data_IF_930101465448
#
_entry.id   IF_930101465448
#
_cell.length_a   1.000
_cell.length_b   1.000
_cell.length_c   1.000
_cell.angle_alpha   90.00
_cell.angle_beta   90.00
_cell.angle_gamma   90.00
#
_symmetry.space_group_name_H-M   'P 1'
#
loop_
_entity.id
_entity.type
_entity.pdbx_description
1 polymer ?
#
# COMPACT_ATOMS: atom_id res chain seq x y z
N UNK A 1 -6.61 2.39 22.78
CA UNK A 1 -6.03 1.79 22.32
C UNK A 1 -5.38 1.61 21.36
N UNK A 2 -4.20 2.26 20.99
CA UNK A 2 -3.42 2.02 19.93
C UNK A 2 -3.14 0.75 19.07
N UNK A 3 -3.59 0.16 17.98
CA UNK A 3 -3.28 -1.04 17.64
C UNK A 3 -1.55 -0.92 17.35
N UNK A 4 -0.99 -1.65 18.63
CA UNK A 4 0.63 -1.74 18.19
C UNK A 4 1.40 -2.69 16.58
N UNK A 5 -0.13 -3.55 16.37
CA UNK A 5 0.45 -4.23 15.10
C UNK A 5 0.68 -3.08 14.10
N UNK A 6 -0.60 -2.57 13.37
CA UNK A 6 -1.07 -1.08 12.96
C UNK A 6 0.41 -0.09 12.62
N UNK A 7 0.30 0.69 13.79
CA UNK A 7 0.92 1.52 14.53
C UNK A 7 2.40 1.37 13.79
N UNK A 8 3.07 0.03 14.18
CA UNK A 8 4.24 -0.42 13.39
C UNK A 8 4.64 -0.56 12.18
N UNK A 9 3.57 -1.62 11.40
CA UNK A 9 2.95 -1.30 10.07
C UNK A 9 3.47 -0.37 8.98
N UNK A 10 2.47 0.82 9.71
CA UNK A 10 2.61 1.91 8.76
C UNK A 10 4.03 2.89 9.41
N UNK A 11 4.69 2.51 10.63
CA UNK A 11 6.11 3.24 10.41
C UNK A 11 7.11 2.91 9.43
N UNK A 12 6.65 1.56 9.00
CA UNK A 12 7.68 0.70 8.42
C UNK A 12 7.66 1.20 6.54
N UNK A 13 6.48 1.87 6.62
CA UNK A 13 6.18 2.64 5.19
C UNK A 13 7.76 3.41 4.94
N UNK A 14 8.25 3.50 3.69
CA UNK A 14 9.93 3.99 3.43
C UNK A 14 11.16 3.77 3.90
N UNK A 15 11.07 2.26 4.57
CA UNK A 15 11.75 1.80 4.78
C UNK A 15 12.47 0.51 4.18
N UNK A 16 13.73 0.30 3.73
CA UNK A 16 14.26 -0.76 2.64
C UNK A 16 14.18 -2.28 3.08
N UNK A 17 14.52 -2.92 2.14
CA UNK A 17 14.51 -4.53 2.26
C UNK A 17 15.73 -4.79 3.06
N UNK A 18 16.80 -3.70 3.58
CA UNK A 18 18.27 -4.01 4.49
C UNK A 18 18.03 -3.34 5.90
N UNK A 19 16.50 -2.80 6.26
CA UNK A 19 15.91 -2.36 7.29
C UNK A 19 16.05 -3.89 7.94
N UNK A 20 16.72 -3.63 9.19
CA UNK A 20 16.25 -5.17 10.30
C UNK A 20 15.01 -5.10 10.81
N UNK A 21 14.34 -4.05 11.21
CA UNK A 21 13.16 -3.95 12.42
C UNK A 21 11.85 -4.29 11.08
N UNK A 22 12.32 -3.76 9.72
CA UNK A 22 11.27 -4.46 8.36
C UNK A 22 11.04 -5.45 8.45
N UNK A 23 12.34 -6.34 7.82
CA UNK A 23 12.66 -7.74 7.56
C UNK A 23 12.01 -8.41 8.98
N UNK A 24 12.54 -7.97 10.11
CA UNK A 24 12.16 -9.53 11.52
C UNK A 24 10.30 -8.85 11.84
N UNK A 25 10.02 -7.66 11.15
CA UNK A 25 8.53 -7.68 11.20
C UNK A 25 7.91 -8.36 10.33
N UNK A 26 8.25 -8.67 9.14
CA UNK A 26 7.64 -8.98 7.77
C UNK A 26 7.83 -10.67 7.85
N UNK A 27 9.31 -11.41 8.11
CA UNK A 27 9.23 -12.72 9.17
C UNK A 27 8.60 -12.81 10.48
N UNK A 28 8.23 -12.31 10.92
CA UNK A 28 7.28 -12.97 12.72
C UNK A 28 6.02 -12.44 12.40
N UNK A 29 5.38 -11.71 10.96
CA UNK A 29 4.55 -11.76 10.96
C UNK A 29 4.09 -13.02 9.74
N UNK A 30 4.79 -13.78 9.28
CA UNK A 30 4.77 -15.04 8.38
C UNK A 30 4.85 -14.09 6.57
N UNK A 31 4.65 -12.69 6.63
CA UNK A 31 4.55 -12.12 5.23
C UNK A 31 5.71 -12.89 4.44
N UNK A 32 7.03 -12.84 4.78
CA UNK A 32 8.14 -13.31 4.00
C UNK A 32 8.53 -14.61 4.71
N UNK A 33 9.22 -15.50 4.57
CA UNK A 33 10.12 -16.91 5.09
C UNK A 33 11.38 -15.86 5.39
N UNK A 34 12.25 -15.16 5.04
CA UNK A 34 13.12 -14.50 4.96
C UNK A 34 13.21 -13.23 3.94
N UNK A 35 14.46 -12.60 4.26
CA UNK A 35 14.70 -11.38 3.64
C UNK A 35 15.11 -11.96 2.07
N UNK A 36 15.57 -12.93 1.83
CA UNK A 36 15.60 -13.21 0.44
C UNK A 36 15.16 -13.31 -0.30
N UNK A 37 13.24 -13.19 -0.09
CA UNK A 37 12.23 -13.16 -0.56
C UNK A 37 11.50 -11.97 -1.05
N UNK A 38 12.64 -10.59 -0.59
CA UNK A 38 12.41 -8.82 -0.75
C UNK A 38 13.47 -8.69 -2.33
N UNK A 39 13.63 -9.73 -3.10
CA UNK A 39 14.18 -9.24 -4.23
C UNK A 39 13.37 -8.81 -5.12
N UNK A 40 14.25 -8.46 -6.64
CA UNK A 40 13.67 -8.12 -7.44
C UNK A 40 14.36 -8.49 -9.04
N UNK A 41 14.28 -10.16 -9.08
CA UNK A 41 14.62 -9.87 -10.60
C UNK A 41 15.04 -8.92 -11.68
N UNK A 42 15.94 -8.26 -11.70
CA UNK A 42 16.59 -7.38 -13.09
C UNK A 42 16.28 -7.85 -14.47
N UNK A 43 16.01 -9.05 -14.69
CA UNK A 43 15.97 -9.37 -15.65
C UNK A 43 14.26 -10.87 -15.47
N UNK A 44 13.35 -10.92 -16.81
CA UNK A 44 12.31 -11.46 -16.79
C UNK A 44 12.59 -12.83 -17.33
N UNK A 45 11.66 -14.17 -17.18
CA UNK A 45 12.04 -15.24 -17.64
C UNK A 45 12.14 -15.48 -19.43
N UNK A 46 12.22 -14.47 -20.09
CA UNK A 46 13.20 -14.47 -21.53
C UNK A 46 14.21 -13.77 -21.72
N UNK A 47 14.98 -13.68 -20.07
CA UNK A 47 15.85 -12.45 -19.99
C UNK A 47 16.12 -11.23 -20.42
N UNK A 48 14.86 -10.91 -20.05
CA UNK A 48 15.18 -9.12 -20.71
C UNK A 48 15.04 -8.31 -19.67
N UNK A 49 15.29 -6.90 -19.43
CA UNK A 49 15.37 -6.43 -18.36
C UNK A 49 13.83 -6.10 -18.26
N UNK A 50 13.30 -6.14 -16.24
CA UNK A 50 12.09 -5.92 -16.28
C UNK A 50 11.75 -4.39 -16.55
N UNK A 51 10.11 -4.52 -16.83
CA UNK A 51 9.62 -3.11 -16.78
C UNK A 51 8.96 -2.85 -15.73
N UNK A 52 8.75 -3.56 -14.96
CA UNK A 52 8.33 -3.69 -13.63
C UNK A 52 9.09 -3.53 -12.31
N UNK A 53 8.73 -2.31 -12.17
CA UNK A 53 10.19 -1.48 -10.65
C UNK A 53 9.35 -2.08 -9.33
N UNK A 54 7.90 -2.71 -9.31
CA UNK A 54 7.68 -3.07 -8.30
C UNK A 54 7.39 -4.62 -7.65
N UNK A 55 7.75 -5.01 -6.73
CA UNK A 55 7.86 -6.17 -5.84
C UNK A 55 6.15 -6.30 -5.23
N UNK A 56 5.61 -7.55 -5.56
CA UNK A 56 4.14 -7.27 -4.51
C UNK A 56 4.40 -8.17 -3.68
N UNK A 57 4.12 -8.18 -2.55
CA UNK A 57 3.78 -9.38 -1.39
C UNK A 57 2.13 -9.06 -0.77
N UNK A 58 1.36 -10.04 -1.70
CA UNK A 58 0.16 -10.44 -1.42
C UNK A 58 -0.72 -11.66 -0.22
N UNK A 59 -1.14 -11.01 0.58
CA UNK A 59 -1.74 -11.89 1.73
C UNK A 59 -3.49 -12.13 1.53
N UNK A 60 -3.71 -13.20 0.51
CA UNK A 60 -5.25 -12.80 0.38
C UNK A 60 -6.20 -13.10 1.60
N UNK A 61 -5.33 -13.80 2.16
CA UNK A 61 -6.71 -14.15 3.34
C UNK A 61 -6.82 -13.08 4.43
N UNK A 62 -5.69 -12.52 4.69
CA UNK A 62 -5.45 -11.35 5.42
C UNK A 62 -6.40 -9.84 5.22
N UNK A 63 -6.38 -10.00 3.96
CA UNK A 63 -6.70 -8.95 2.85
C UNK A 63 -5.70 -7.86 3.12
N UNK A 64 -4.10 -8.15 2.82
CA UNK A 64 -3.59 -7.44 2.72
C UNK A 64 -2.49 -7.29 1.22
N UNK A 65 -2.05 -6.23 1.46
CA UNK A 65 -0.84 -6.64 -0.42
C UNK A 65 0.04 -5.35 0.16
N UNK A 66 1.81 -5.09 0.14
CA UNK A 66 2.57 -4.36 -0.03
C UNK A 66 3.01 -4.53 -1.55
N UNK A 67 3.52 -3.06 -1.66
CA UNK A 67 4.27 -2.72 -2.64
C UNK A 67 5.89 -2.41 -2.16
N UNK A 68 6.60 -3.04 -2.56
CA UNK A 68 8.04 -2.83 -2.71
C UNK A 68 8.67 -1.93 -4.23
N UNK A 69 9.19 -1.01 -3.95
CA UNK A 69 9.49 -0.32 -5.15
C UNK A 69 10.90 0.02 -5.10
N UNK A 70 11.96 -0.53 -6.42
CA UNK A 70 13.33 0.02 -6.14
C UNK A 70 13.71 1.03 -6.09
N UNK A 71 14.76 1.55 -5.49
CA UNK A 71 15.32 3.13 -4.93
C UNK A 71 15.69 3.74 -6.09
N UNK A 72 15.77 3.19 -7.31
CA UNK A 72 16.35 4.21 -8.51
C UNK A 72 13.80 5.26 -8.46
N UNK A 73 13.41 3.96 -8.39
CA UNK A 73 12.06 4.49 -8.82
C UNK A 73 11.43 5.71 -7.55
N UNK A 74 11.57 5.02 -6.28
CA UNK A 74 11.45 5.37 -5.25
C UNK A 74 11.86 7.01 -4.49
N UNK A 75 13.20 7.06 -5.34
CA UNK A 75 14.07 8.11 -4.97
C UNK A 75 14.15 9.09 -6.22
N UNK A 76 13.15 8.97 -7.50
CA UNK A 76 12.98 9.83 -8.88
C UNK A 76 14.16 10.32 -9.59
N UNK A 77 15.26 8.79 -9.50
CA UNK A 77 16.11 9.08 -10.35
C UNK A 77 15.78 8.32 -11.99
N UNK A 78 14.99 8.75 -12.58
CA UNK A 78 14.17 8.13 -13.61
C UNK A 78 15.53 7.65 -14.71
N UNK A 79 16.79 8.43 -14.67
CA UNK A 79 17.82 8.42 -15.86
C UNK A 79 18.38 7.31 -15.61
N UNK A 80 18.26 6.48 -14.17
CA UNK A 80 19.31 5.11 -13.76
C UNK A 80 18.63 3.77 -14.37
N UNK A 81 19.35 2.84 -14.42
CA UNK A 81 18.50 1.61 -14.40
C UNK A 81 18.04 1.26 -13.27
N UNK A 82 17.13 0.34 -13.22
CA UNK A 82 16.64 -0.87 -11.94
C UNK A 82 17.71 -1.77 -11.67
N UNK A 83 17.54 -1.73 -10.25
CA UNK A 83 19.52 -2.06 -9.83
C UNK A 83 18.52 -3.32 -9.26
N UNK A 84 17.06 -3.51 -8.59
CA UNK A 84 16.46 -4.52 -7.98
C UNK A 84 17.52 -4.75 -6.36
N UNK A 85 18.48 -3.78 -5.94
CA UNK A 85 19.32 -4.22 -4.76
C UNK A 85 18.95 -3.65 -3.74
N UNK A 86 18.34 -2.41 -4.00
CA UNK A 86 16.99 -1.68 -2.50
C UNK A 86 15.82 -1.51 -2.80
N UNK A 87 15.34 -1.93 -2.41
CA UNK A 87 13.43 -2.22 -2.28
C UNK A 87 12.68 -1.48 -1.39
N UNK A 88 12.28 -0.54 -1.51
CA UNK A 88 11.77 0.52 -0.48
C UNK A 88 9.94 -0.01 -0.39
N UNK A 89 9.30 0.04 1.01
CA UNK A 89 8.10 -0.47 1.19
C UNK A 89 7.38 1.15 0.59
N UNK A 90 6.83 0.89 -0.38
CA UNK A 90 6.30 2.05 -0.66
C UNK A 90 4.73 2.21 -0.32
N UNK A 91 4.16 1.35 -0.31
CA UNK A 91 2.45 1.00 -0.43
C UNK A 91 2.03 -0.21 0.83
N UNK A 92 1.21 0.37 1.45
CA UNK A 92 0.01 -1.16 2.12
C UNK A 92 -1.26 -0.88 1.43
N UNK A 93 -1.45 -1.83 1.09
CA UNK A 93 -3.50 -2.36 0.78
C UNK A 93 -3.83 -2.90 1.93
N UNK A 94 -4.89 -2.14 2.36
CA UNK A 94 -6.36 -3.04 2.77
C UNK A 94 -7.27 -2.94 2.60
N UNK A 95 -7.86 -4.52 1.86
CA UNK A 95 -9.14 -4.85 1.07
C UNK A 95 -10.02 -5.31 1.96
N UNK A 96 -10.75 -4.96 1.34
CA UNK A 96 -12.73 -5.17 1.29
C UNK A 96 -12.84 -6.83 0.97
N UNK A 97 -13.66 -7.60 1.39
CA UNK A 97 -14.41 -8.51 1.07
C UNK A 97 -14.22 -8.68 -0.48
N UNK A 98 -13.82 -9.96 -1.10
CA UNK A 98 -13.91 -10.32 -2.39
C UNK A 98 -13.40 -9.51 -3.41
N UNK A 99 -12.45 -8.15 -3.01
CA UNK A 99 -12.23 -7.22 -4.02
C UNK A 99 -10.95 -7.96 -4.11
N UNK A 100 -10.51 -8.50 -5.72
CA UNK A 100 -9.33 -8.98 -6.17
C UNK A 100 -8.92 -10.46 -5.47
N UNK A 101 -10.13 -11.26 -4.80
CA UNK A 101 -9.78 -12.49 -4.27
C UNK A 101 -9.32 -12.66 -2.82
N UNK A 102 -9.67 -11.26 -2.65
CA UNK A 102 -9.01 -11.09 -1.66
C UNK A 102 -9.78 -11.25 -0.19
N UNK A 103 -9.93 -11.60 1.25
CA UNK A 103 -11.11 -11.31 1.98
C UNK A 103 -10.42 -9.94 2.71
N UNK A 104 -11.65 -9.54 3.41
CA UNK A 104 -11.73 -8.26 4.44
C UNK A 104 -10.34 -8.17 5.27
N UNK A 105 -9.94 -7.21 5.17
CA UNK A 105 -8.96 -7.03 6.74
C UNK A 105 -9.50 -7.00 7.66
N UNK A 106 -9.21 -7.25 8.56
CA UNK A 106 -10.58 -7.19 9.83
C UNK A 106 -9.62 -6.35 11.43
N UNK A 107 -8.37 -5.98 11.39
CA UNK A 107 -7.80 -5.33 12.13
C UNK A 107 -8.19 -4.01 11.85
N UNK A 108 -7.74 -2.88 12.85
CA UNK A 108 -8.50 -1.60 12.82
C UNK A 108 -7.60 -1.15 11.84
N UNK A 109 -8.19 -0.45 10.78
CA UNK A 109 -7.66 0.70 9.70
C UNK A 109 -7.31 2.11 10.36
N UNK A 110 -6.31 2.63 9.49
CA UNK A 110 -6.02 4.34 9.77
C UNK A 110 -7.05 5.39 10.25
N UNK A 111 -6.73 6.01 11.14
CA UNK A 111 -8.12 6.90 11.76
C UNK A 111 -8.83 6.15 12.26
N UNK A 112 -9.44 5.09 12.68
CA UNK A 112 -10.28 4.10 13.15
C UNK A 112 -11.29 4.10 12.00
N UNK A 113 -10.81 4.09 10.93
CA UNK A 113 -11.93 4.01 9.47
C UNK A 113 -12.16 2.21 9.70
N UNK A 114 -13.74 2.42 9.04
CA UNK A 114 -14.46 1.32 8.90
C UNK A 114 -14.74 1.16 7.39
N UNK A 115 -14.59 -0.11 6.64
CA UNK A 115 -14.86 -0.68 5.24
C UNK A 115 -16.36 -0.45 5.24
N UNK A 116 -17.38 0.03 5.54
CA UNK A 116 -18.99 0.35 5.80
C UNK A 116 -19.20 1.39 5.80
N UNK A 117 -17.79 2.35 6.13
CA UNK A 117 -18.20 3.76 6.05
C UNK A 117 -18.14 4.12 4.29
N UNK A 118 -19.12 5.20 4.20
CA UNK A 118 -19.16 6.04 2.74
C UNK A 118 -18.19 6.85 2.53
N UNK A 119 -18.13 7.90 1.28
CA UNK A 119 -17.26 8.56 0.58
C UNK A 119 -17.25 9.86 1.94
N UNK A 120 -18.82 10.36 2.25
CA UNK A 120 -19.14 11.45 2.98
C UNK A 120 -18.96 11.22 4.51
N UNK A 121 -18.91 10.12 4.93
CA UNK A 121 -17.66 9.88 6.96
C UNK A 121 -16.35 9.75 6.48
N UNK A 122 -15.70 9.57 5.26
CA UNK A 122 -14.42 9.72 5.44
C UNK A 122 -13.56 11.14 5.21
N UNK A 123 -15.25 11.73 4.36
CA UNK A 123 -14.57 13.33 4.48
C UNK A 123 -14.28 14.18 5.80
N UNK A 124 -15.71 13.42 6.79
CA UNK A 124 -15.84 13.84 8.10
C UNK A 124 -14.62 13.72 8.70
N UNK A 125 -13.97 12.41 8.83
CA UNK A 125 -12.94 11.96 9.26
C UNK A 125 -11.60 12.22 8.91
N UNK A 126 -11.30 12.82 7.47
CA UNK A 126 -10.25 12.80 7.26
C UNK A 126 -10.16 14.35 6.65
N UNK A 127 -10.97 15.18 6.38
CA UNK A 127 -10.74 16.58 5.74
C UNK A 127 -11.59 16.55 4.49
N UNK A 128 -11.18 17.15 3.67
CA UNK A 128 -11.26 17.47 2.18
C UNK A 128 -10.31 16.81 1.27
N UNK A 129 -10.13 16.16 0.30
CA UNK A 129 -9.52 14.93 -0.03
C UNK A 129 -8.69 16.28 -1.01
N UNK A 130 -7.53 16.02 -1.56
CA UNK A 130 -6.60 16.76 -2.52
C UNK A 130 -7.09 16.26 -4.16
N UNK A 131 -7.62 14.91 -3.64
CA UNK A 131 -7.66 14.82 -5.46
C UNK A 131 -9.32 13.65 -5.25
N UNK A 132 -10.34 13.99 -6.19
CA UNK A 132 -11.33 13.05 -6.34
C UNK A 132 -11.62 12.55 -7.98
N UNK A 133 -11.98 11.29 -8.12
CA UNK A 133 -12.08 10.92 -9.75
C UNK A 133 -13.42 10.44 -9.18
N UNK A 134 -14.42 10.58 -10.09
CA UNK A 134 -15.64 10.38 -10.53
C UNK A 134 -15.50 9.47 -11.82
N UNK A 135 -16.72 9.00 -12.16
CA UNK A 135 -16.80 8.46 -13.51
C UNK A 135 -18.11 9.63 -14.15
N UNK A 136 -18.33 8.68 -15.58
CA UNK A 136 -19.51 9.33 -16.54
C UNK A 136 -20.70 9.61 -15.49
N UNK A 137 -21.60 9.01 -14.70
CA UNK A 137 -22.45 9.54 -13.78
C UNK A 137 -22.28 10.53 -12.60
N UNK A 138 -20.94 11.34 -12.41
CA UNK A 138 -20.38 11.71 -11.64
C UNK A 138 -20.41 10.81 -9.99
N UNK A 139 -20.22 9.40 -10.55
CA UNK A 139 -20.04 8.30 -8.84
C UNK A 139 -18.58 8.43 -8.74
N UNK A 140 -18.41 9.13 -6.96
CA UNK A 140 -16.99 9.15 -6.97
C UNK A 140 -16.57 7.33 -7.15
N UNK A 141 -15.76 7.62 -7.41
CA UNK A 141 -14.84 5.83 -7.36
C UNK A 141 -13.39 5.68 -7.03
N UNK A 142 -12.59 7.30 -6.80
CA UNK A 142 -11.73 6.69 -5.55
C UNK A 142 -11.38 8.36 -4.81
N UNK A 143 -10.87 8.40 -4.32
CA UNK A 143 -10.47 9.63 -3.71
C UNK A 143 -8.77 9.47 -2.88
N UNK A 144 -8.29 10.97 -2.44
CA UNK A 144 -6.63 10.60 -1.76
C UNK A 144 -6.99 11.83 -0.62
N UNK A 145 -6.26 11.73 0.24
CA UNK A 145 -5.62 12.52 1.01
C UNK A 145 -4.31 12.77 1.31
N UNK A 146 -3.79 13.80 2.29
CA UNK A 146 -2.48 14.18 2.06
C UNK A 146 -2.62 14.60 3.48
N UNK A 147 -1.68 14.32 4.67
CA UNK A 147 -1.71 14.99 6.06
C UNK A 147 -0.53 15.32 5.96
N UNK A 148 -0.61 16.76 6.87
CA UNK A 148 0.70 17.40 6.97
C UNK A 148 2.23 16.63 8.00
N UNK A 149 1.45 15.94 8.70
CA UNK A 149 2.46 15.83 9.77
C UNK A 149 2.48 13.74 9.61
N UNK A 150 1.96 13.35 8.57
CA UNK A 150 2.30 12.15 8.09
C UNK A 150 3.45 11.75 6.69
N UNK A 151 4.19 11.03 6.96
CA UNK A 151 4.91 10.73 5.60
C UNK A 151 4.59 9.93 4.36
N UNK A 152 2.71 9.88 4.47
CA UNK A 152 2.18 8.93 3.26
C UNK A 152 0.91 9.34 3.08
N UNK A 153 0.40 9.40 2.04
CA UNK A 153 -1.36 9.83 1.48
C UNK A 153 -2.06 8.28 1.55
N UNK A 154 -3.35 8.96 1.83
CA UNK A 154 -4.22 7.86 2.09
C UNK A 154 -5.15 7.65 0.55
N UNK A 155 -5.42 6.75 -0.25
CA UNK A 155 -6.20 6.66 -0.78
C UNK A 155 -7.35 5.79 -0.65
N UNK A 156 -8.74 6.13 -1.41
CA UNK A 156 -9.87 4.92 -0.75
C UNK A 156 -10.33 5.11 -2.31
N UNK A 157 -10.31 3.87 -2.70
CA UNK A 157 -11.09 2.99 -3.69
C UNK A 157 -12.41 2.79 -3.47
N UNK A 158 -13.78 2.71 -4.43
CA UNK A 158 -14.92 2.66 -3.95
C UNK A 158 -15.83 2.21 -5.35
N UNK A 159 -16.68 1.08 -4.78
CA UNK A 159 -17.45 -0.06 -5.95
C UNK A 159 -18.22 1.18 -6.51
N UNK A 160 -19.79 1.09 -7.33
CA UNK A 160 -20.32 1.52 -8.09
C UNK A 160 -21.77 2.06 -7.19
N UNK A 161 -21.71 1.67 -6.10
CA UNK A 161 -22.34 1.27 -5.25
C UNK A 161 -21.47 2.48 -3.77
N UNK A 162 -20.54 2.96 -3.64
CA UNK A 162 -20.12 4.01 -2.71
C UNK A 162 -19.23 2.83 -2.08
N UNK A 163 -19.51 1.89 -1.83
CA UNK A 163 -19.17 0.97 -0.66
C UNK A 163 -17.19 1.03 -1.08
N UNK A 164 -16.64 1.05 -0.02
CA UNK A 164 -15.23 1.03 0.04
C UNK A 164 -14.64 -0.43 -0.43
N UNK A 165 -13.69 -0.24 -1.32
CA UNK A 165 -12.73 -1.88 -1.87
C UNK A 165 -11.87 -1.93 -1.17
N UNK A 166 -10.61 -0.82 -1.04
CA UNK A 166 -9.57 -1.00 -0.62
C UNK A 166 -9.88 0.33 -0.10
N UNK A 167 -8.36 0.54 0.98
CA UNK A 167 -7.46 1.68 1.54
C UNK A 167 -6.28 1.55 1.31
N UNK A 168 -5.22 2.42 0.97
CA UNK A 168 -3.82 2.35 0.73
C UNK A 168 -3.61 3.51 1.32
N UNK A 169 -2.20 3.14 1.82
CA UNK A 169 -0.84 3.85 2.33
C UNK A 169 0.12 4.30 1.18
N UNK A 170 0.28 4.97 1.18
CA UNK A 170 1.63 5.46 -0.25
C UNK A 170 1.97 6.50 0.01
N UNK A 171 3.33 6.08 0.39
CA UNK A 171 4.71 7.72 0.23
C UNK A 171 4.22 8.30 -1.20
N UNK A 172 4.20 9.25 -0.72
CA UNK A 172 4.43 10.38 -2.02
C UNK A 172 5.71 9.74 -2.26
N UNK A 173 6.81 9.86 -3.49
CA UNK A 173 7.72 9.98 -4.33
C UNK A 173 7.33 10.72 -5.53
#
# INVERSE_FOLDING_TARGET
MTNSFLDHLIALLGQSNKDKILIDFFVSNNFINSANDLNLPIYDEDGELLDEYNLYISRYKEGLSFIFTDETFFLNYLDKPISGENLYLSTIFFYNEGVEGFSQYKNSLPFNLDFSMKNNDLEDILGIPIFTKDDDNRIIRSQKWAFKDKPYTLYASYTNTGKIRYISLTIPY
#
